data_IF_796111506518
#
_entry.id   IF_796111506518
#
_cell.length_a   1.000
_cell.length_b   1.000
_cell.length_c   1.000
_cell.angle_alpha   90.00
_cell.angle_beta   90.00
_cell.angle_gamma   90.00
#
_symmetry.space_group_name_H-M   'P 1'
#
loop_
_entity.id
_entity.type
_entity.pdbx_description
1 polymer ?
#
# COMPACT_ATOMS: atom_id res chain seq x y z
N UNK A 1 -31.60 -10.08 0.47
CA UNK A 1 -29.94 -9.69 1.66
C UNK A 1 -29.46 -10.12 1.15
N UNK A 2 -27.69 -9.68 1.16
CA UNK A 2 -26.33 -9.82 0.55
C UNK A 2 -26.03 -10.65 2.03
N UNK A 3 -25.17 -11.69 2.00
CA UNK A 3 -24.31 -11.72 2.90
C UNK A 3 -23.02 -11.15 2.85
N UNK A 4 -22.59 -10.39 3.79
CA UNK A 4 -21.12 -9.64 3.56
C UNK A 4 -20.27 -10.64 3.97
N UNK A 5 -19.04 -10.66 2.59
CA UNK A 5 -17.77 -11.49 2.22
C UNK A 5 -16.98 -10.90 2.93
N UNK A 6 -15.43 -11.12 3.24
CA UNK A 6 -14.03 -10.72 3.47
C UNK A 6 -13.61 -10.79 2.35
N UNK A 7 -12.99 -9.71 1.99
CA UNK A 7 -12.25 -9.66 0.61
C UNK A 7 -11.18 -10.31 0.87
N UNK A 8 -11.13 -11.71 0.30
CA UNK A 8 -10.08 -12.82 0.89
C UNK A 8 -8.55 -12.49 0.42
N UNK A 9 -8.40 -11.70 -0.47
CA UNK A 9 -7.08 -11.48 -1.27
C UNK A 9 -6.84 -9.54 -0.52
N UNK A 10 -6.91 -9.16 0.19
CA UNK A 10 -6.84 -7.89 1.12
C UNK A 10 -6.91 -8.25 2.36
N UNK A 11 -5.96 -7.84 3.22
CA UNK A 11 -4.98 -8.35 4.37
C UNK A 11 -4.51 -6.86 5.36
N UNK A 12 -4.76 -6.96 6.59
CA UNK A 12 -3.87 -6.21 7.36
C UNK A 12 -2.11 -6.35 7.03
N UNK A 13 -1.64 -5.44 7.56
CA UNK A 13 -0.24 -5.46 7.42
C UNK A 13 0.74 -5.22 8.78
N UNK A 14 2.13 -5.32 8.68
CA UNK A 14 3.11 -4.96 9.84
C UNK A 14 3.53 -3.38 9.24
N UNK A 15 3.72 -2.58 9.96
CA UNK A 15 4.15 -1.24 9.32
C UNK A 15 6.02 -1.45 10.08
N UNK A 16 6.75 -0.79 9.11
CA UNK A 16 8.28 -0.28 9.54
C UNK A 16 8.19 1.31 9.14
N UNK A 17 9.57 1.33 9.77
CA UNK A 17 9.77 2.99 9.32
C UNK A 17 10.06 3.01 7.89
N UNK A 18 9.26 3.97 7.39
CA UNK A 18 8.88 4.32 6.05
C UNK A 18 8.71 3.15 5.00
N UNK A 19 7.99 2.18 5.66
CA UNK A 19 7.74 1.00 4.88
C UNK A 19 6.56 0.75 5.19
N UNK A 20 5.74 0.82 5.02
CA UNK A 20 4.25 0.93 4.53
C UNK A 20 4.07 -0.60 4.80
N UNK A 21 4.40 -1.53 4.05
CA UNK A 21 3.67 -3.25 4.01
C UNK A 21 5.37 -3.77 4.65
N UNK A 22 5.89 -4.05 5.72
CA UNK A 22 7.20 -4.59 5.99
C UNK A 22 7.00 -6.24 6.38
N UNK A 23 6.32 -6.81 5.46
CA UNK A 23 6.75 -8.16 5.26
C UNK A 23 5.98 -9.24 6.03
N UNK A 24 5.38 -8.85 7.19
CA UNK A 24 4.11 -9.65 7.55
C UNK A 24 2.67 -9.24 7.41
N UNK A 25 2.06 -10.24 7.09
CA UNK A 25 0.69 -9.98 6.62
C UNK A 25 -0.79 -10.38 7.86
N UNK A 26 -1.67 -9.74 7.68
CA UNK A 26 -2.81 -10.39 8.68
C UNK A 26 -3.85 -10.32 7.99
N UNK A 27 -4.57 -11.84 7.82
CA UNK A 27 -5.38 -12.44 6.92
C UNK A 27 -6.67 -12.12 7.77
N UNK A 28 -7.56 -11.94 6.56
CA UNK A 28 -9.02 -11.41 7.17
C UNK A 28 -10.08 -12.79 6.77
N UNK A 29 -9.53 -13.79 6.65
CA UNK A 29 -10.26 -15.34 6.14
C UNK A 29 -9.10 -16.72 6.92
N UNK A 30 -9.43 -17.81 7.18
CA UNK A 30 -8.87 -18.39 7.58
C UNK A 30 -7.99 -19.26 7.03
N UNK A 31 -7.00 -19.77 7.39
CA UNK A 31 -5.77 -20.74 6.30
C UNK A 31 -4.99 -19.64 5.90
N UNK A 32 -4.32 -18.95 6.45
CA UNK A 32 -3.21 -18.03 6.66
C UNK A 32 -2.09 -18.34 7.53
N UNK A 33 -0.72 -17.82 6.86
CA UNK A 33 0.03 -18.77 8.00
C UNK A 33 -0.11 -18.41 9.41
N UNK A 34 0.89 -19.25 10.26
CA UNK A 34 0.89 -19.92 11.26
C UNK A 34 1.90 -18.27 12.11
N UNK A 35 2.21 -17.27 11.04
CA UNK A 35 3.28 -16.48 11.94
C UNK A 35 2.59 -16.05 12.94
N UNK A 36 3.94 -15.74 14.11
CA UNK A 36 3.15 -14.34 15.31
C UNK A 36 3.64 -13.32 15.37
N UNK A 37 2.70 -12.39 15.45
CA UNK A 37 3.06 -11.22 16.31
C UNK A 37 3.79 -11.27 17.32
N UNK A 38 4.67 -10.39 17.37
CA UNK A 38 6.25 -9.93 18.35
C UNK A 38 5.75 -8.54 18.91
N UNK A 39 6.45 -8.18 20.00
CA UNK A 39 6.28 -7.08 21.00
C UNK A 39 7.46 -6.26 19.98
N UNK A 40 6.82 -5.10 19.73
CA UNK A 40 7.45 -3.94 19.42
C UNK A 40 6.57 -3.59 17.70
N UNK A 41 6.22 -4.65 17.55
CA UNK A 41 5.76 -4.74 16.26
C UNK A 41 4.67 -3.46 16.06
N UNK A 42 4.30 -2.86 15.14
CA UNK A 42 3.49 -1.97 14.55
C UNK A 42 2.78 -2.83 13.52
N UNK A 43 1.08 -2.91 13.77
CA UNK A 43 0.11 -3.79 12.59
C UNK A 43 -1.04 -2.22 11.92
N UNK A 44 -0.82 -2.33 10.75
CA UNK A 44 -2.57 -1.54 10.20
C UNK A 44 -3.12 -3.26 10.56
N UNK A 45 -4.27 -2.72 10.98
CA UNK A 45 -5.53 -3.73 11.21
C UNK A 45 -6.74 -3.12 10.54
N UNK A 46 -6.71 -3.84 9.37
CA UNK A 46 -7.82 -3.35 8.50
C UNK A 46 -9.03 -4.49 7.78
N UNK A 47 -9.88 -4.29 7.45
CA UNK A 47 -10.78 -5.41 6.92
C UNK A 47 -11.52 -4.84 6.17
N UNK A 48 -12.03 -5.53 4.98
CA UNK A 48 -13.02 -5.15 4.14
C UNK A 48 -14.18 -6.16 3.44
N UNK A 49 -15.40 -5.52 4.04
CA UNK A 49 -16.77 -6.69 3.67
C UNK A 49 -17.15 -6.02 2.26
N UNK A 50 -17.34 -6.81 1.46
CA UNK A 50 -18.05 -7.23 0.61
C UNK A 50 -19.25 -7.45 -0.28
N UNK A 51 -19.90 -7.00 -0.69
CA UNK A 51 -21.58 -7.57 -1.33
C UNK A 51 -21.11 -8.93 -2.79
N UNK A 52 -20.17 -8.79 -3.57
CA UNK A 52 -19.52 -9.39 -4.46
C UNK A 52 -19.33 -10.35 -4.35
N UNK A 53 -17.89 -10.80 -4.70
CA UNK A 53 -17.17 -12.05 -4.93
C UNK A 53 -16.43 -12.27 -3.76
N UNK A 54 -16.14 -11.29 -2.83
CA UNK A 54 -14.86 -11.09 -2.06
C UNK A 54 -13.55 -11.42 -2.66
N UNK A 55 -13.27 -10.65 -3.54
CA UNK A 55 -12.10 -10.93 -3.98
C UNK A 55 -11.64 -9.67 -5.27
N UNK A 56 -10.59 -8.92 -4.96
CA UNK A 56 -10.47 -7.98 -5.76
C UNK A 56 -9.06 -7.94 -7.02
N UNK A 57 -9.57 -7.37 -8.19
CA UNK A 57 -8.55 -7.35 -9.21
C UNK A 57 -8.02 -6.41 -9.37
N UNK A 58 -6.63 -5.87 -10.15
CA UNK A 58 -6.69 -4.53 -11.24
C UNK A 58 -7.65 -3.97 -11.64
N UNK A 59 -7.87 -2.96 -11.54
CA UNK A 59 -9.10 -2.02 -12.54
C UNK A 59 -8.50 -0.60 -12.46
N UNK A 60 -8.98 0.06 -13.23
CA UNK A 60 -8.97 1.80 -13.53
C UNK A 60 -7.35 2.20 -13.69
N UNK A 61 -7.41 3.34 -14.14
CA UNK A 61 -5.54 4.00 -14.15
C UNK A 61 -5.17 3.68 -13.27
N UNK A 62 -3.78 3.25 -13.34
CA UNK A 62 -3.08 3.77 -12.05
C UNK A 62 -2.75 4.86 -11.35
N UNK A 63 -2.66 5.28 -10.01
CA UNK A 63 -2.52 6.44 -9.45
C UNK A 63 -1.44 6.31 -8.82
N UNK A 64 -1.50 5.60 -8.02
CA UNK A 64 -0.62 5.17 -6.50
C UNK A 64 0.57 4.41 -6.63
N UNK A 65 1.80 5.04 -6.34
CA UNK A 65 3.26 4.46 -7.08
C UNK A 65 4.02 4.35 -5.40
N UNK A 66 5.24 3.37 -5.67
CA UNK A 66 5.94 3.12 -4.28
C UNK A 66 7.57 2.94 -4.85
N UNK A 67 8.43 4.05 -4.33
CA UNK A 67 9.83 2.90 -4.31
C UNK A 67 9.97 1.50 -4.04
N UNK A 68 10.68 0.20 -4.46
CA UNK A 68 11.05 -0.79 -3.87
C UNK A 68 11.58 -0.79 -2.64
N UNK A 69 11.26 -1.23 -1.48
CA UNK A 69 11.59 -0.51 -0.21
C UNK A 69 12.97 -1.28 -0.62
N UNK A 70 13.16 -2.49 -0.89
CA UNK A 70 15.27 -3.38 -1.17
C UNK A 70 16.00 -2.88 -2.23
N UNK A 71 15.30 -1.67 -3.24
CA UNK A 71 16.62 -1.20 -4.00
C UNK A 71 16.66 0.12 -3.28
N UNK A 72 17.37 0.12 -2.54
CA UNK A 72 18.84 1.11 -2.19
C UNK A 72 18.65 2.10 -3.15
N UNK A 73 19.80 2.12 -3.55
CA UNK A 73 20.47 2.53 -4.53
C UNK A 73 19.97 2.07 -6.71
N UNK A 74 19.81 2.92 -7.27
CA UNK A 74 19.19 2.78 -8.22
C UNK A 74 20.24 3.27 -9.34
N UNK A 75 20.66 2.37 -10.31
CA UNK A 75 21.45 2.80 -11.46
C UNK A 75 20.68 3.50 -13.07
N UNK A 76 20.12 4.76 -12.67
CA UNK A 76 19.22 4.82 -14.01
C UNK A 76 20.02 5.58 -14.96
N UNK A 77 19.97 4.96 -15.82
CA UNK A 77 20.79 5.24 -17.31
C UNK A 77 19.94 6.76 -18.18
N UNK A 78 18.48 6.72 -18.49
CA UNK A 78 17.69 7.59 -18.97
C UNK A 78 17.69 8.69 -18.05
N UNK A 79 18.25 9.99 -19.05
CA UNK A 79 18.18 11.24 -18.05
C UNK A 79 16.90 11.66 -17.57
N UNK A 80 15.83 11.81 -17.94
CA UNK A 80 14.77 11.87 -17.58
C UNK A 80 14.26 11.47 -16.83
N UNK A 81 14.13 9.71 -16.26
CA UNK A 81 14.19 8.85 -15.70
C UNK A 81 14.61 9.14 -14.80
N UNK A 82 16.11 9.30 -14.69
CA UNK A 82 17.14 9.81 -13.62
C UNK A 82 16.68 11.43 -12.71
N UNK A 83 16.40 12.01 -13.75
CA UNK A 83 15.53 13.49 -12.48
C UNK A 83 14.51 12.79 -12.22
N UNK A 84 13.58 11.84 -12.61
CA UNK A 84 12.20 11.62 -11.93
C UNK A 84 12.67 10.99 -10.62
N UNK A 85 13.78 9.96 -10.58
CA UNK A 85 13.99 8.84 -9.65
C UNK A 85 14.52 9.76 -8.35
N UNK A 86 15.13 10.98 -8.77
CA UNK A 86 15.88 11.57 -7.81
C UNK A 86 15.28 12.31 -7.36
N UNK A 87 14.09 13.26 -8.00
CA UNK A 87 12.59 14.17 -7.00
C UNK A 87 11.88 13.02 -6.51
N UNK A 88 11.76 11.97 -6.86
CA UNK A 88 11.16 10.70 -5.81
C UNK A 88 11.02 10.57 -4.66
N UNK A 89 12.83 9.84 -4.78
CA UNK A 89 13.57 9.90 -4.05
C UNK A 89 14.26 10.77 -2.22
N UNK A 90 13.70 12.24 -3.49
CA UNK A 90 14.52 12.88 -2.18
C UNK A 90 12.97 13.35 -1.39
N UNK A 91 11.97 13.89 -2.13
CA UNK A 91 10.43 13.67 -1.89
C UNK A 91 9.60 12.87 -1.05
N UNK A 92 9.87 11.74 -1.34
CA UNK A 92 8.83 10.60 -0.72
C UNK A 92 10.08 9.33 -0.34
N UNK A 93 11.25 9.28 -0.66
CA UNK A 93 12.14 8.19 -0.43
C UNK A 93 11.25 6.48 -0.60
N UNK A 94 11.01 6.02 0.43
CA UNK A 94 10.43 4.36 -0.11
C UNK A 94 8.89 4.81 0.70
N UNK A 95 7.95 5.96 0.67
CA UNK A 95 6.42 6.40 1.18
C UNK A 95 6.36 6.30 -0.07
N UNK A 96 4.87 5.82 -0.27
CA UNK A 96 4.10 5.83 -1.27
C UNK A 96 3.70 6.94 -2.17
N UNK A 97 3.64 7.42 -3.22
CA UNK A 97 3.33 8.80 -3.62
C UNK A 97 2.18 8.45 -5.36
N UNK A 98 1.78 9.33 -5.28
CA UNK A 98 0.59 9.61 -6.38
C UNK A 98 1.14 10.64 -8.06
N UNK A 99 0.64 10.34 -8.84
CA UNK A 99 0.75 11.72 -9.58
C UNK A 99 0.90 12.63 -9.36
N UNK A 100 -0.66 13.27 -8.83
CA UNK A 100 -0.87 14.70 -8.53
C UNK A 100 0.43 15.41 -7.79
N UNK A 101 0.91 14.65 -6.84
CA UNK A 101 1.73 15.37 -5.79
C UNK A 101 2.96 15.53 -6.81
N UNK A 102 3.55 14.75 -7.59
CA UNK A 102 4.31 14.87 -8.76
C UNK A 102 4.04 16.12 -9.89
N UNK A 103 2.85 16.36 -10.04
CA UNK A 103 2.75 17.72 -11.12
C UNK A 103 2.30 19.34 -9.66
N UNK A 104 2.13 18.77 -8.57
CA UNK A 104 2.49 19.95 -7.34
C UNK A 104 3.78 20.23 -7.31
N UNK A 105 5.01 18.81 -7.41
CA UNK A 105 6.75 19.08 -7.55
C UNK A 105 6.69 20.01 -8.84
N UNK A 106 5.98 20.18 -9.93
CA UNK A 106 6.39 20.75 -11.33
C UNK A 106 6.77 20.48 -12.06
N UNK A 107 6.85 18.48 -11.68
CA UNK A 107 7.31 17.60 -12.85
C UNK A 107 5.98 17.86 -13.71
N UNK A 108 6.54 17.57 -15.22
CA UNK A 108 5.26 17.41 -16.43
C UNK A 108 6.20 16.13 -17.30
N UNK A 109 4.88 16.25 -18.03
CA UNK A 109 5.61 15.27 -19.25
C UNK A 109 6.49 13.42 -18.85
N UNK A 110 6.32 13.48 -17.29
CA UNK A 110 7.39 12.41 -16.59
C UNK A 110 6.53 10.79 -16.93
N UNK A 111 5.55 10.57 -17.51
CA UNK A 111 4.14 9.62 -17.48
C UNK A 111 5.46 8.14 -18.09
N UNK A 112 6.20 8.35 -19.29
CA UNK A 112 7.11 7.74 -20.22
C UNK A 112 8.41 7.52 -19.13
N UNK A 113 9.11 8.59 -18.48
CA UNK A 113 9.77 8.31 -17.19
C UNK A 113 9.64 7.29 -16.31
N UNK A 114 8.04 7.71 -15.81
CA UNK A 114 7.86 6.50 -14.71
C UNK A 114 7.58 5.52 -15.07
N UNK A 115 6.97 4.97 -16.47
CA UNK A 115 6.86 3.78 -17.02
C UNK A 115 8.18 3.17 -16.72
N UNK A 116 9.24 3.59 -16.92
CA UNK A 116 10.52 3.21 -17.45
C UNK A 116 11.11 2.81 -16.19
N UNK A 117 11.00 3.68 -14.69
CA UNK A 117 11.30 2.87 -13.45
C UNK A 117 10.34 2.08 -13.03
N UNK A 118 9.16 2.01 -13.35
CA UNK A 118 8.35 0.68 -12.98
C UNK A 118 8.81 -0.96 -13.76
N UNK A 119 9.12 -0.39 -14.91
CA UNK A 119 9.63 -1.30 -15.98
C UNK A 119 10.95 -2.23 -15.37
N UNK A 120 12.04 -1.09 -15.00
CA UNK A 120 12.81 -1.77 -14.06
C UNK A 120 12.68 -2.25 -12.83
N UNK A 121 11.64 -2.44 -12.47
CA UNK A 121 11.25 -2.86 -10.51
C UNK A 121 11.86 -1.54 -9.79
N UNK A 122 12.14 -0.39 -10.37
CA UNK A 122 12.65 0.35 -8.96
C UNK A 122 11.28 1.30 -8.27
N UNK A 123 10.26 1.66 -9.21
CA UNK A 123 9.24 1.95 -8.49
C UNK A 123 7.78 0.79 -8.71
N UNK A 124 7.44 0.29 -7.86
CA UNK A 124 6.30 -0.71 -7.57
C UNK A 124 4.75 0.37 -8.01
N UNK A 125 4.14 0.08 -8.88
CA UNK A 125 2.72 0.64 -9.15
C UNK A 125 1.57 -0.30 -8.15
N UNK A 126 0.72 0.88 -7.40
CA UNK A 126 -0.29 0.44 -6.73
C UNK A 126 -1.56 0.74 -7.40
N UNK A 127 -2.20 -0.14 -8.42
CA UNK A 127 -3.40 -0.41 -9.31
C UNK A 127 -4.53 -0.38 -7.97
N UNK A 128 -6.00 0.66 -8.50
CA UNK A 128 -7.34 0.62 -7.96
C UNK A 128 -7.36 -1.13 -7.84
N UNK A 129 -8.31 -1.36 -6.97
CA UNK A 129 -8.19 -2.88 -5.92
C UNK A 129 -9.88 -3.45 -6.32
N UNK A 130 -10.50 -3.81 -7.07
CA UNK A 130 -11.85 -3.70 -7.34
C UNK A 130 -12.83 -5.04 -7.17
N UNK A 131 -13.67 -5.24 -6.26
CA UNK A 131 -14.37 -6.58 -7.07
C UNK A 131 -15.24 -6.29 -8.11
N UNK A 132 -16.23 -7.08 -8.31
CA UNK A 132 -17.25 -6.76 -9.31
C UNK A 132 -18.12 -5.97 -9.78
N UNK A 133 -18.16 -5.43 -10.65
CA UNK A 133 -18.89 -4.20 -11.29
C UNK A 133 -20.39 -4.38 -10.60
N UNK A 134 -21.11 -3.36 -9.65
CA UNK A 134 -21.99 -3.61 -8.91
C UNK A 134 -22.68 -4.21 -7.51
N UNK A 135 -21.02 -4.40 -7.27
CA UNK A 135 -21.36 -4.71 -5.57
C UNK A 135 -20.43 -3.99 -5.24
N UNK A 136 -20.86 -3.47 -3.98
CA UNK A 136 -20.31 -2.80 -3.03
C UNK A 136 -19.27 -3.61 -1.95
N UNK A 137 -18.43 -3.07 -1.94
CA UNK A 137 -17.56 -2.53 -0.32
C UNK A 137 -17.39 -1.78 0.73
N UNK A 138 -16.87 -1.73 1.83
CA UNK A 138 -16.96 -0.91 3.18
C UNK A 138 -15.23 -1.76 3.85
N UNK A 139 -14.87 -0.66 4.43
CA UNK A 139 -13.55 -0.68 4.70
C UNK A 139 -13.41 0.11 6.23
N UNK A 140 -12.97 -0.64 7.44
CA UNK A 140 -12.24 0.02 8.78
C UNK A 140 -11.03 -0.64 8.84
N UNK A 141 -10.18 0.53 9.54
CA UNK A 141 -9.03 0.61 9.99
C UNK A 141 -8.40 1.17 10.83
N UNK A 142 -7.60 0.65 11.72
CA UNK A 142 -6.61 1.27 12.51
C UNK A 142 -4.98 0.88 12.76
N UNK A 143 -4.36 1.42 13.34
CA UNK A 143 -3.00 1.14 13.62
C UNK A 143 -3.20 0.88 14.86
N UNK A 144 -2.40 -0.41 15.46
CA UNK A 144 -2.15 -0.63 16.30
C UNK A 144 -0.42 -0.66 16.97
N UNK A 145 -0.41 -0.40 18.06
CA UNK A 145 1.38 -0.65 18.78
C UNK A 145 1.17 -2.25 19.74
N UNK A 146 2.26 -2.73 19.51
CA UNK A 146 2.52 -4.17 20.32
C UNK A 146 3.70 -3.12 21.59
N UNK A 147 3.34 -2.87 22.22
CA UNK A 147 4.01 -2.06 23.22
C UNK A 147 4.34 -3.65 24.85
N UNK A 148 5.91 -3.11 25.34
CA UNK A 148 6.02 -4.58 26.20
C UNK A 148 4.98 -4.52 26.97
N UNK A 149 4.56 -3.54 27.47
CA UNK A 149 3.59 -3.45 28.72
C UNK A 149 1.68 -3.70 28.05
N UNK A 150 1.28 -2.97 27.13
CA UNK A 150 -0.11 -2.70 26.49
C UNK A 150 0.25 -2.87 25.21
N UNK A 151 -0.95 -3.56 24.29
CA UNK A 151 -1.03 -3.16 23.27
C UNK A 151 -2.14 -1.77 23.34
N UNK A 152 -1.81 -0.85 22.60
CA UNK A 152 -2.49 0.41 22.25
C UNK A 152 -3.12 0.72 20.48
N UNK A 153 -4.23 0.99 20.76
CA UNK A 153 -4.75 1.35 19.33
C UNK A 153 -4.17 3.21 19.22
N UNK A 154 -3.45 2.95 18.47
CA UNK A 154 -3.13 4.67 18.73
C UNK A 154 -3.88 5.37 17.61
N UNK A 155 -4.65 5.03 16.61
CA UNK A 155 -5.09 5.69 15.76
C UNK A 155 -6.45 5.85 16.20
N UNK A 156 -7.35 5.56 17.74
CA UNK A 156 -8.58 5.51 17.91
C UNK A 156 -9.19 6.61 18.45
N UNK A 157 -10.02 6.93 17.71
CA UNK A 157 -11.06 8.34 17.91
C UNK A 157 -12.26 8.50 18.98
N UNK A 158 -13.01 8.91 18.82
CA UNK A 158 -14.52 9.08 19.55
C UNK A 158 -15.51 8.59 18.35
N UNK A 159 -15.04 9.12 17.00
CA UNK A 159 -15.52 8.28 15.87
C UNK A 159 -15.69 6.71 15.68
N UNK A 160 -14.65 6.28 15.64
CA UNK A 160 -14.12 4.58 15.18
C UNK A 160 -12.86 4.24 16.00
#
# INVERSE_FOLDING_TARGET
>A
MFSIKAIRNLQGHLIGQYHIHAGKSVPIVKGGEATRMEEGEIYAIETFGSTGKGYVHHDMEVSHYMKNYDVEQANVRNAKSKQLYNTITKNFGTLAFCRRWLDRLGESKYLLALKGLVDAGIIDPCPPLCDIKGSYTAQFEHTIILRPTCKEVVSRGEDY
#
